data_IF_923705778570
#
_entry.id   IF_923705778570
#
_cell.length_a   1.000
_cell.length_b   1.000
_cell.length_c   1.000
_cell.angle_alpha   90.00
_cell.angle_beta   90.00
_cell.angle_gamma   90.00
#
_symmetry.space_group_name_H-M   'P 1'
#
loop_
_entity.id
_entity.type
_entity.pdbx_description
1 polymer ?
#
# COMPACT_ATOMS: atom_id res chain seq x y z
N UNK A 1 32.13 42.12 12.68
CA UNK A 1 32.49 41.62 11.68
C UNK A 1 31.33 41.04 10.46
N UNK A 2 31.08 41.40 9.24
CA UNK A 2 29.94 40.80 8.10
C UNK A 2 30.90 39.86 7.92
N UNK A 3 30.43 38.64 7.41
CA UNK A 3 30.42 37.28 6.92
C UNK A 3 30.83 37.63 5.73
N UNK A 4 31.92 37.18 5.28
CA UNK A 4 32.49 37.80 4.03
C UNK A 4 30.97 36.74 2.95
N UNK A 5 30.54 37.37 2.14
CA UNK A 5 30.20 37.33 0.91
C UNK A 5 30.34 35.89 -0.07
N UNK A 6 31.45 35.62 0.06
CA UNK A 6 31.86 34.68 -0.50
C UNK A 6 31.20 33.16 0.44
N UNK A 7 31.22 33.25 1.74
CA UNK A 7 31.08 32.34 2.49
C UNK A 7 29.67 31.89 2.59
N UNK A 8 28.86 32.95 2.48
CA UNK A 8 27.25 32.84 2.54
C UNK A 8 26.87 31.69 0.62
N UNK A 9 27.64 32.35 -0.59
CA UNK A 9 27.22 32.02 -1.48
C UNK A 9 27.85 30.08 -1.80
N UNK A 10 28.77 29.68 -0.98
CA UNK A 10 29.37 28.37 -0.67
C UNK A 10 28.12 27.28 -0.10
N UNK A 11 27.84 28.28 0.92
CA UNK A 11 26.54 27.76 2.15
C UNK A 11 25.25 27.83 1.05
N UNK A 12 24.91 28.08 0.26
CA UNK A 12 23.83 27.98 -0.54
C UNK A 12 24.00 27.05 -1.82
N UNK A 13 24.94 26.83 -2.45
CA UNK A 13 25.42 26.05 -3.11
C UNK A 13 25.50 24.43 -3.14
N UNK A 14 25.93 24.67 -1.35
CA UNK A 14 25.96 23.13 -0.99
C UNK A 14 24.61 22.90 -0.40
N UNK A 15 23.73 23.90 0.03
CA UNK A 15 22.37 23.41 0.77
C UNK A 15 21.12 23.20 -0.20
N UNK A 16 21.22 24.04 -1.73
CA UNK A 16 20.39 23.81 -2.37
C UNK A 16 19.71 22.24 -3.00
N UNK A 17 20.80 21.48 -3.09
CA UNK A 17 20.75 19.92 -3.38
C UNK A 17 19.97 19.08 -1.92
N UNK A 18 20.75 19.85 -1.13
CA UNK A 18 19.65 18.83 0.15
C UNK A 18 18.23 19.53 0.41
N UNK A 19 18.34 20.70 0.14
CA UNK A 19 16.26 20.56 0.36
C UNK A 19 15.60 19.87 -0.84
N UNK A 20 16.61 19.37 -1.83
CA UNK A 20 15.94 19.07 -2.95
C UNK A 20 15.77 17.34 -2.41
N UNK A 21 16.30 16.90 -1.56
CA UNK A 21 16.18 15.42 -1.25
C UNK A 21 15.19 15.30 -0.41
N UNK A 22 14.78 16.67 0.51
CA UNK A 22 13.32 15.90 1.46
C UNK A 22 12.28 16.98 0.87
N UNK A 23 11.55 16.50 -0.17
CA UNK A 23 10.35 16.83 -0.74
C UNK A 23 9.73 15.75 -0.64
N UNK A 24 9.74 14.61 -0.49
CA UNK A 24 9.12 13.64 -0.42
C UNK A 24 8.78 12.25 0.52
N UNK A 25 8.53 13.50 1.73
CA UNK A 25 8.07 12.67 3.35
C UNK A 25 6.90 13.93 3.99
N UNK A 26 6.17 13.99 2.51
CA UNK A 26 4.81 14.18 2.57
C UNK A 26 4.07 13.15 3.65
N UNK A 27 3.87 13.91 5.07
CA UNK A 27 2.92 13.00 5.75
C UNK A 27 1.60 12.56 5.17
N UNK A 28 2.32 11.35 4.33
CA UNK A 28 0.90 10.45 3.61
C UNK A 28 0.38 10.17 4.39
N UNK A 29 -0.84 10.90 4.57
CA UNK A 29 -2.00 10.28 5.42
C UNK A 29 -1.88 8.67 5.44
N UNK A 30 -1.93 7.96 6.70
CA UNK A 30 -1.59 6.75 6.37
C UNK A 30 -2.73 6.01 6.13
N UNK A 31 -3.75 5.81 5.41
CA UNK A 31 -4.37 5.36 4.95
C UNK A 31 -5.04 3.69 5.69
N UNK A 32 -5.87 3.94 6.17
CA UNK A 32 -5.69 2.95 7.39
C UNK A 32 -7.84 2.31 6.95
N UNK A 33 -7.69 1.56 6.50
CA UNK A 33 -8.69 0.44 5.97
C UNK A 33 -8.95 -0.65 6.57
N UNK A 34 -9.91 -0.99 6.97
CA UNK A 34 -10.21 -2.96 7.70
C UNK A 34 -10.89 -3.52 6.53
N UNK A 35 -10.91 -4.99 6.51
CA UNK A 35 -11.63 -5.82 6.25
C UNK A 35 -11.68 -7.00 7.24
N UNK A 36 -12.89 -7.37 8.11
CA UNK A 36 -12.35 -7.91 9.07
C UNK A 36 -11.27 -7.74 9.79
N UNK A 37 -10.72 -8.95 10.53
CA UNK A 37 -9.19 -8.18 11.09
C UNK A 37 -8.18 -7.94 10.96
N UNK A 38 -8.13 -7.89 9.13
CA UNK A 38 -6.80 -7.38 8.92
C UNK A 38 -7.22 -5.96 8.57
N UNK A 39 -6.12 -5.02 9.08
CA UNK A 39 -6.16 -3.46 8.49
C UNK A 39 -5.16 -3.66 7.18
N UNK A 40 -5.51 -2.58 6.66
CA UNK A 40 -5.29 -3.15 5.12
C UNK A 40 -4.59 -0.90 5.04
N UNK A 41 -3.20 -0.88 4.61
CA UNK A 41 -2.92 0.43 3.94
C UNK A 41 -2.09 0.73 2.93
N UNK A 42 -1.48 1.89 2.43
CA UNK A 42 -0.38 1.58 0.99
C UNK A 42 0.23 0.53 1.32
N UNK A 43 0.77 -0.73 -0.13
CA UNK A 43 0.15 -0.02 -1.54
C UNK A 43 -0.88 -0.08 -1.98
N UNK A 44 -1.90 -1.27 -0.84
CA UNK A 44 -2.91 -2.23 -1.05
C UNK A 44 -4.16 -0.85 -1.42
N UNK A 45 -4.57 -0.69 -3.09
CA UNK A 45 -5.83 -0.23 -2.90
C UNK A 45 -6.64 -0.71 -2.76
N UNK A 46 -8.15 0.18 -1.96
CA UNK A 46 -8.87 -1.11 -1.03
C UNK A 46 -9.79 0.57 -0.68
N UNK A 47 -11.40 -0.01 -1.12
CA UNK A 47 -12.48 1.37 -0.69
C UNK A 47 -13.21 0.53 0.29
N UNK A 48 -13.11 1.13 1.53
CA UNK A 48 -13.40 0.89 2.98
C UNK A 48 -15.02 0.93 2.38
N UNK A 49 -15.82 0.01 2.54
CA UNK A 49 -17.58 0.12 2.18
C UNK A 49 -18.15 0.89 3.56
N UNK A 50 -18.05 0.67 4.30
CA UNK A 50 -18.47 1.77 5.89
C UNK A 50 -18.61 3.38 5.75
N UNK A 51 -16.74 3.21 5.56
CA UNK A 51 -16.57 4.91 5.26
C UNK A 51 -16.92 5.49 3.91
N UNK A 52 -16.64 4.85 2.99
CA UNK A 52 -16.39 5.26 2.01
C UNK A 52 -15.04 5.86 1.03
N UNK A 53 -14.35 5.40 2.07
CA UNK A 53 -12.87 6.24 1.96
C UNK A 53 -12.03 5.11 1.02
N UNK A 54 -11.41 5.48 0.23
CA UNK A 54 -10.22 4.83 -0.26
C UNK A 54 -9.07 4.90 0.12
N UNK A 55 -8.17 3.69 -0.04
CA UNK A 55 -6.61 3.44 0.36
C UNK A 55 -6.63 3.44 -1.18
N UNK A 56 -4.62 3.52 -0.63
CA UNK A 56 -3.92 2.99 -1.59
C UNK A 56 -3.09 4.43 -2.38
N UNK A 57 -2.39 4.14 -3.30
CA UNK A 57 -1.64 5.23 -3.43
C UNK A 57 -2.20 5.91 -5.35
N UNK A 58 -2.24 7.48 -5.12
CA UNK A 58 -3.09 8.20 -6.50
C UNK A 58 -2.89 7.61 -7.51
N UNK A 59 -3.85 7.46 -8.34
CA UNK A 59 -3.58 6.71 -9.81
C UNK A 59 -4.00 5.12 -10.24
N UNK A 60 -3.82 4.90 -11.26
CA UNK A 60 -3.96 3.62 -10.88
C UNK A 60 -4.55 2.70 -9.77
N UNK A 61 -5.33 1.78 -9.85
CA UNK A 61 -5.76 0.90 -8.62
C UNK A 61 -5.10 -0.18 -8.30
N UNK A 62 -3.67 -0.15 -8.32
CA UNK A 62 -2.44 -1.42 -8.72
C UNK A 62 -2.80 -1.74 -6.92
N UNK A 63 -2.76 -3.75 -7.44
CA UNK A 63 -3.00 -4.49 -6.09
C UNK A 63 -4.41 -4.38 -5.43
N UNK A 64 -5.49 -3.60 -6.27
CA UNK A 64 -7.20 -3.59 -5.79
C UNK A 64 -7.54 -4.48 -4.78
N UNK A 65 -7.69 -4.87 -3.66
CA UNK A 65 -8.50 -5.63 -2.70
C UNK A 65 -9.97 -5.50 -2.74
N UNK A 66 -10.35 -6.69 -3.01
CA UNK A 66 -12.16 -6.49 -2.21
C UNK A 66 -12.21 -7.36 -0.83
N UNK A 67 -13.37 -7.26 -0.43
CA UNK A 67 -13.77 -7.53 1.42
C UNK A 67 -14.61 -9.15 0.83
N UNK A 68 -13.79 -10.39 0.61
CA UNK A 68 -14.79 -11.06 1.07
C UNK A 68 -15.69 -11.83 1.94
N UNK A 69 -16.54 -11.75 2.08
CA UNK A 69 -17.96 -11.96 3.12
C UNK A 69 -17.92 -11.28 4.61
N UNK A 70 -17.15 -10.06 4.93
CA UNK A 70 -16.69 -9.04 5.57
C UNK A 70 -15.47 -9.72 6.35
N UNK A 71 -15.11 -10.96 5.84
CA UNK A 71 -14.05 -11.58 6.82
C UNK A 71 -12.24 -11.14 6.39
N UNK A 72 -12.39 -11.38 4.83
CA UNK A 72 -10.80 -11.08 4.76
C UNK A 72 -10.47 -10.69 3.20
N UNK A 73 -9.59 -9.68 3.17
CA UNK A 73 -9.10 -9.18 2.11
C UNK A 73 -8.72 -10.10 1.14
N UNK A 74 -8.99 -9.98 -0.49
CA UNK A 74 -8.82 -10.98 -1.60
C UNK A 74 -8.30 -9.82 -2.36
N UNK A 75 -7.47 -10.38 -2.62
CA UNK A 75 -6.50 -9.92 -4.16
C UNK A 75 -6.84 -10.76 -5.46
N UNK A 76 -7.39 -10.10 -6.15
CA UNK A 76 -8.55 -10.97 -7.30
C UNK A 76 -7.27 -11.67 -8.14
N UNK A 77 -7.66 -12.31 -9.12
CA UNK A 77 -6.28 -13.05 -9.93
C UNK A 77 -7.35 -12.17 -11.36
N UNK A 78 -6.00 -12.14 -12.08
CA UNK A 78 -6.32 -11.46 -13.53
C UNK A 78 -6.93 -12.53 -14.29
N UNK A 79 -7.02 -13.63 -14.04
CA UNK A 79 -7.08 -14.58 -14.94
C UNK A 79 -8.85 -15.46 -14.42
N UNK A 80 -9.59 -14.77 -15.60
CA UNK A 80 -11.17 -15.01 -15.06
C UNK A 80 -11.88 -16.16 -14.33
N UNK A 81 -11.00 -17.35 -14.75
CA UNK A 81 -11.59 -18.65 -13.62
C UNK A 81 -11.23 -18.82 -12.51
N UNK A 82 -10.51 -18.27 -12.22
CA UNK A 82 -9.15 -18.25 -10.39
C UNK A 82 -9.91 -17.06 -9.80
N UNK A 83 -9.71 -17.42 -8.04
CA UNK A 83 -10.88 -17.12 -7.69
C UNK A 83 -9.45 -15.59 -7.04
N UNK A 84 -8.09 -15.95 -6.93
CA UNK A 84 -7.38 -15.64 -6.11
C UNK A 84 -6.56 -15.43 -5.22
N UNK A 85 -6.43 -14.64 -4.30
CA UNK A 85 -5.45 -14.55 -3.15
C UNK A 85 -6.34 -14.35 -2.10
N UNK A 86 -7.10 -14.94 -0.92
CA UNK A 86 -6.90 -14.72 0.30
C UNK A 86 -6.20 -14.41 1.53
N UNK A 87 -6.16 -13.21 1.88
CA UNK A 87 -5.13 -12.07 2.81
C UNK A 87 -5.54 -12.54 4.22
N UNK A 88 -4.85 -13.43 4.92
CA UNK A 88 -5.17 -13.63 6.41
C UNK A 88 -4.59 -12.73 7.33
N UNK A 89 -3.21 -12.25 6.85
CA UNK A 89 -2.40 -11.33 7.35
C UNK A 89 -1.33 -10.37 6.93
N UNK A 90 -1.09 -9.00 6.88
CA UNK A 90 -0.20 -8.18 6.50
C UNK A 90 0.84 -7.69 7.61
N UNK A 91 2.17 -8.07 7.07
CA UNK A 91 2.97 -7.42 8.43
C UNK A 91 4.05 -6.49 7.04
N UNK A 92 3.63 -5.46 7.35
CA UNK A 92 4.32 -4.24 6.84
C UNK A 92 5.73 -3.66 7.14
N UNK A 93 6.25 -3.97 8.30
CA UNK A 93 7.44 -4.34 9.08
C UNK A 93 7.87 -5.00 8.29
N UNK A 94 7.77 -6.07 7.92
CA UNK A 94 8.43 -7.43 7.34
C UNK A 94 8.39 -7.77 5.88
N UNK A 95 7.58 -6.48 5.70
CA UNK A 95 6.89 -6.53 4.18
C UNK A 95 6.23 -8.02 3.72
N UNK A 96 5.67 -8.76 4.29
CA UNK A 96 5.31 -10.36 3.79
C UNK A 96 3.67 -10.06 4.18
N UNK A 97 3.17 -11.18 3.43
CA UNK A 97 1.79 -10.99 3.09
C UNK A 97 1.56 -12.92 3.52
N UNK A 98 0.66 -13.44 4.51
CA UNK A 98 0.08 -14.36 4.73
C UNK A 98 -1.17 -14.51 3.89
N UNK A 99 -0.65 -15.34 2.49
CA UNK A 99 -1.86 -15.82 1.85
C UNK A 99 -2.36 -17.37 1.60
N UNK A 100 -3.82 -17.43 1.17
CA UNK A 100 -4.45 -19.17 0.17
C UNK A 100 -4.70 -19.04 -0.76
N UNK A 101 -4.39 -19.45 -1.52
CA UNK A 101 -4.46 -19.25 -3.07
C UNK A 101 -5.88 -19.92 -3.25
N UNK A 102 -7.36 -19.04 -3.02
CA UNK A 102 -8.04 -20.11 -3.19
C UNK A 102 -8.95 -20.68 -4.72
N UNK A 103 -8.01 -20.60 -5.64
CA UNK A 103 -7.94 -21.07 -6.78
C UNK A 103 -7.78 -22.70 -6.67
N UNK A 104 -6.56 -23.05 -6.28
CA UNK A 104 -5.98 -24.00 -5.89
C UNK A 104 -6.94 -24.98 -4.27
N UNK A 105 -7.14 -24.30 -3.27
CA UNK A 105 -8.04 -24.77 -2.78
C UNK A 105 -9.05 -25.19 -3.12
N UNK A 106 -10.18 -24.93 -3.98
CA UNK A 106 -11.42 -25.11 -4.88
C UNK A 106 -11.16 -26.54 -4.87
N UNK A 107 -10.00 -26.48 -6.08
CA UNK A 107 -9.24 -27.60 -6.99
C UNK A 107 -9.36 -28.79 -5.81
N UNK A 108 -8.69 -28.80 -4.73
CA UNK A 108 -8.60 -29.81 -3.81
C UNK A 108 -10.50 -30.15 -2.68
N UNK A 109 -10.72 -29.49 -3.23
CA UNK A 109 -12.42 -29.61 -2.68
C UNK A 109 -13.03 -30.82 -3.84
N UNK A 110 -12.97 -29.72 -4.93
CA UNK A 110 -13.41 -30.32 -6.11
C UNK A 110 -12.90 -30.87 -7.05
N UNK A 111 -12.09 -32.12 -6.12
CA UNK A 111 -11.02 -32.46 -7.80
C UNK A 111 -11.98 -33.33 -9.02
N UNK A 112 -11.21 -33.03 -10.30
CA UNK A 112 -11.61 -33.42 -11.56
C UNK A 112 -11.98 -34.49 -11.63
#
# INVERSE_FOLDING_TARGET
MPPSSWFLTLIWVWCLPLMLVEAEEQQEEVCSAKCGAVTISNPFWFTDLETGRSCGSPGSPDFQLTCLNNSYPLLPSSVRVTLGFAILNISYGERSLHVIDLGKLQLLHDPP
#
